data_IF_115917221718
#
_entry.id   IF_115917221718
#
_cell.length_a   1.000
_cell.length_b   1.000
_cell.length_c   1.000
_cell.angle_alpha   90.00
_cell.angle_beta   90.00
_cell.angle_gamma   90.00
#
_symmetry.space_group_name_H-M   'P 1'
#
loop_
_entity.id
_entity.type
_entity.pdbx_description
1 polymer ?
#
# COMPACT_ATOMS: atom_id res chain seq x y z
N UNK A 1 -18.97 -33.90 -54.54
CA UNK A 1 -17.53 -33.73 -54.44
C UNK A 1 -17.72 -31.72 -54.71
N UNK A 2 -18.75 -31.59 -53.57
CA UNK A 2 -18.32 -29.68 -53.52
C UNK A 2 -17.55 -29.38 -52.95
N UNK A 3 -16.28 -28.61 -53.87
CA UNK A 3 -15.50 -27.85 -53.57
C UNK A 3 -15.38 -25.90 -52.66
N UNK A 4 -15.12 -26.50 -51.72
CA UNK A 4 -15.66 -24.89 -50.77
C UNK A 4 -14.32 -24.30 -50.85
N UNK A 5 -14.80 -22.83 -51.43
CA UNK A 5 -13.67 -21.93 -52.15
C UNK A 5 -13.03 -21.55 -50.86
N UNK A 6 -11.49 -21.86 -50.43
CA UNK A 6 -10.69 -21.29 -50.13
C UNK A 6 -10.16 -19.75 -49.72
N UNK A 7 -10.91 -19.06 -50.36
CA UNK A 7 -11.25 -17.32 -50.10
C UNK A 7 -11.91 -16.98 -48.75
N UNK A 8 -12.93 -18.00 -48.95
CA UNK A 8 -13.80 -17.31 -47.47
C UNK A 8 -12.99 -17.58 -45.94
N UNK A 9 -12.31 -18.30 -45.94
CA UNK A 9 -11.87 -19.02 -44.83
C UNK A 9 -11.22 -18.11 -43.88
N UNK A 10 -10.25 -17.49 -45.20
CA UNK A 10 -9.19 -16.56 -44.82
C UNK A 10 -9.89 -14.86 -44.19
N UNK A 11 -10.48 -14.75 -44.79
CA UNK A 11 -11.53 -13.34 -44.48
C UNK A 11 -12.17 -13.97 -43.24
N UNK A 12 -12.64 -14.67 -42.93
CA UNK A 12 -13.45 -15.56 -41.82
C UNK A 12 -11.94 -14.91 -40.80
N UNK A 13 -10.77 -15.38 -40.92
CA UNK A 13 -9.83 -15.93 -39.99
C UNK A 13 -9.51 -14.50 -39.63
N UNK A 14 -8.68 -13.94 -40.81
CA UNK A 14 -8.54 -12.05 -40.49
C UNK A 14 -9.36 -11.48 -39.51
N UNK A 15 -10.86 -11.43 -40.01
CA UNK A 15 -12.02 -10.84 -38.79
C UNK A 15 -11.72 -11.22 -37.77
N UNK A 16 -11.40 -12.73 -37.98
CA UNK A 16 -11.44 -12.72 -36.20
C UNK A 16 -10.48 -12.18 -35.39
N UNK A 17 -9.12 -12.43 -36.42
CA UNK A 17 -7.69 -11.74 -35.62
C UNK A 17 -8.07 -9.96 -35.63
N UNK A 18 -8.44 -9.71 -36.33
CA UNK A 18 -8.54 -8.34 -35.88
C UNK A 18 -9.55 -7.78 -34.62
N UNK A 19 -10.90 -8.73 -34.71
CA UNK A 19 -11.58 -8.43 -33.51
C UNK A 19 -10.84 -9.32 -32.12
N UNK A 20 -9.71 -10.43 -32.14
CA UNK A 20 -9.41 -10.41 -31.22
C UNK A 20 -8.58 -9.46 -30.61
N UNK A 21 -7.66 -8.61 -31.47
CA UNK A 21 -6.75 -7.94 -31.31
C UNK A 21 -7.24 -6.44 -30.56
N UNK A 22 -8.43 -5.90 -31.01
CA UNK A 22 -9.49 -5.06 -30.67
C UNK A 22 -10.11 -5.80 -29.10
N UNK A 23 -10.18 -6.87 -29.12
CA UNK A 23 -10.87 -7.70 -27.53
C UNK A 23 -9.85 -6.98 -26.56
N UNK A 24 -8.06 -7.48 -27.42
CA UNK A 24 -7.00 -7.64 -26.65
C UNK A 24 -6.60 -5.94 -25.97
N UNK A 25 -6.52 -4.82 -26.97
CA UNK A 25 -6.72 -3.45 -26.39
C UNK A 25 -7.90 -3.16 -25.74
N UNK A 26 -9.18 -3.39 -25.43
CA UNK A 26 -10.26 -3.09 -24.66
C UNK A 26 -9.89 -3.63 -23.16
N UNK A 27 -8.73 -4.45 -22.95
CA UNK A 27 -8.49 -4.99 -21.75
C UNK A 27 -7.16 -4.53 -21.37
N UNK A 28 -6.83 -3.03 -21.82
CA UNK A 28 -5.66 -2.78 -20.74
C UNK A 28 -6.22 -1.44 -19.80
N UNK A 29 -6.60 -2.09 -18.79
CA UNK A 29 -6.46 -1.75 -17.62
C UNK A 29 -5.14 -0.71 -17.02
N UNK A 30 -5.42 0.20 -17.41
CA UNK A 30 -3.82 1.29 -16.96
C UNK A 30 -3.86 0.54 -15.57
N UNK A 31 -2.36 0.57 -15.04
CA UNK A 31 -2.07 -0.21 -14.11
C UNK A 31 -1.86 1.43 -13.52
N UNK A 32 -2.54 2.25 -13.25
CA UNK A 32 -2.46 3.43 -12.51
C UNK A 32 -2.36 3.15 -11.04
N UNK A 33 -1.56 3.09 -9.99
CA UNK A 33 -1.37 2.58 -8.78
C UNK A 33 -2.52 4.01 -8.38
N UNK A 34 -3.90 3.49 -8.08
CA UNK A 34 -4.52 4.77 -7.14
C UNK A 34 -4.45 4.58 -5.71
N UNK A 35 -3.10 5.67 -5.72
CA UNK A 35 -3.21 6.20 -4.44
C UNK A 35 -3.87 6.49 -3.57
N UNK A 36 -5.05 6.08 -2.57
CA UNK A 36 -5.87 5.65 -1.94
C UNK A 36 -6.05 7.34 -0.79
N UNK A 37 -6.44 8.16 -0.87
CA UNK A 37 -6.31 9.26 -0.54
C UNK A 37 -7.75 9.10 1.29
N UNK A 38 -6.60 9.23 2.32
CA UNK A 38 -7.40 9.15 3.85
C UNK A 38 -7.28 10.36 3.95
N UNK A 39 -8.82 10.67 4.87
CA UNK A 39 -8.54 12.34 4.89
C UNK A 39 -8.28 12.21 6.88
N UNK A 40 -8.13 10.77 7.31
CA UNK A 40 -7.39 10.70 8.64
C UNK A 40 -7.57 9.00 9.22
N UNK A 41 -6.69 9.03 9.93
CA UNK A 41 -6.11 7.15 9.36
C UNK A 41 -5.38 7.05 11.41
N UNK A 42 -5.44 6.35 11.56
CA UNK A 42 -4.97 6.43 13.12
C UNK A 42 -3.97 4.91 12.49
N UNK A 43 -2.24 4.97 12.73
CA UNK A 43 -1.15 4.50 12.64
C UNK A 43 -0.71 3.80 13.34
N UNK A 44 -0.57 2.63 13.66
CA UNK A 44 0.01 1.53 14.44
C UNK A 44 1.32 1.30 13.56
N UNK A 45 2.56 1.60 15.19
CA UNK A 45 3.95 1.55 14.75
C UNK A 45 4.45 0.70 15.86
N UNK A 46 4.62 -0.73 15.30
CA UNK A 46 5.39 -1.58 16.63
C UNK A 46 6.83 -1.07 16.57
N UNK A 47 7.01 -1.14 18.13
CA UNK A 47 8.39 -0.97 18.80
C UNK A 47 8.89 -1.79 19.60
N UNK A 48 10.28 -2.49 19.58
CA UNK A 48 10.78 -3.50 20.22
C UNK A 48 10.64 -2.64 21.77
N UNK A 49 10.95 -2.71 22.85
CA UNK A 49 11.28 -1.74 24.25
C UNK A 49 12.96 -2.60 24.53
N UNK A 50 13.17 -4.05 23.87
CA UNK A 50 14.02 -4.57 24.13
C UNK A 50 14.29 -6.17 23.53
N UNK A 51 15.20 -6.51 23.37
CA UNK A 51 15.42 -7.89 22.49
C UNK A 51 16.73 -8.87 23.38
N UNK A 52 16.41 -10.02 23.04
CA UNK A 52 17.24 -10.91 24.04
C UNK A 52 18.33 -11.09 23.27
N UNK A 53 19.50 -10.85 24.11
CA UNK A 53 20.71 -11.57 23.39
C UNK A 53 21.61 -12.27 23.84
N UNK A 54 22.45 -13.15 23.54
CA UNK A 54 23.22 -14.17 23.88
C UNK A 54 22.38 -15.52 24.58
N UNK A 55 23.02 -16.63 24.65
CA UNK A 55 22.77 -17.92 25.35
C UNK A 55 21.96 -17.73 26.46
N UNK A 56 21.93 -17.12 27.01
CA UNK A 56 21.24 -16.82 28.40
C UNK A 56 20.38 -15.65 28.66
N UNK A 57 19.52 -15.20 26.88
CA UNK A 57 18.59 -14.81 26.78
C UNK A 57 18.29 -13.20 27.86
N UNK A 58 19.46 -12.59 27.88
CA UNK A 58 19.36 -11.39 28.62
C UNK A 58 18.83 -10.51 27.83
N UNK A 59 17.47 -9.53 28.44
CA UNK A 59 16.99 -8.42 27.60
C UNK A 59 18.09 -7.07 27.30
N UNK A 60 18.20 -6.71 26.75
CA UNK A 60 18.79 -5.25 26.16
C UNK A 60 17.59 -4.68 26.03
N UNK A 61 18.22 -3.61 26.46
CA UNK A 61 16.89 -2.36 26.31
C UNK A 61 17.00 -1.51 25.03
N UNK A 62 16.94 -1.47 24.20
CA UNK A 62 16.73 -0.56 22.96
C UNK A 62 15.58 0.76 22.80
N UNK A 63 16.21 2.10 22.92
CA UNK A 63 16.03 3.09 22.42
C UNK A 63 15.07 3.25 21.09
N UNK A 64 14.02 3.72 20.92
CA UNK A 64 12.68 3.78 19.97
C UNK A 64 12.65 5.33 19.61
N UNK A 65 13.09 6.12 18.49
CA UNK A 65 12.88 6.94 17.82
C UNK A 65 11.60 7.15 16.72
N UNK A 66 10.47 7.46 16.53
CA UNK A 66 9.38 7.57 16.00
C UNK A 66 9.68 9.12 14.48
N UNK A 67 9.98 9.24 13.86
CA UNK A 67 10.13 9.96 13.11
C UNK A 67 9.03 10.55 12.18
N UNK A 68 8.25 11.30 12.08
CA UNK A 68 6.67 11.71 11.23
C UNK A 68 7.46 12.93 10.42
N UNK A 69 7.06 12.76 9.53
CA UNK A 69 7.18 13.77 7.88
C UNK A 69 6.34 14.45 7.24
N UNK A 70 6.02 15.47 7.20
CA UNK A 70 5.12 15.74 6.06
C UNK A 70 6.21 15.72 4.53
N UNK A 71 6.27 15.38 3.60
CA UNK A 71 6.71 15.72 2.20
C UNK A 71 5.99 16.30 1.16
N UNK A 72 4.49 16.90 1.72
CA UNK A 72 3.60 17.60 0.77
C UNK A 72 3.76 19.01 1.43
N UNK A 73 4.32 19.89 0.81
CA UNK A 73 4.45 21.42 0.94
C UNK A 73 3.24 21.93 0.97
N UNK A 74 2.16 21.46 0.23
CA UNK A 74 0.68 22.54 0.26
C UNK A 74 -0.07 21.83 1.19
N UNK A 75 -0.23 20.72 1.42
CA UNK A 75 -1.16 19.96 1.87
C UNK A 75 -0.57 20.10 3.49
N UNK A 76 -0.88 20.85 4.73
CA UNK A 76 -0.49 20.04 5.82
C UNK A 76 -1.00 18.99 6.70
N UNK A 77 -0.74 17.97 7.74
CA UNK A 77 -0.67 16.94 8.47
C UNK A 77 -1.29 17.55 9.38
N UNK A 78 -1.81 16.87 10.65
CA UNK A 78 -2.46 17.18 11.73
C UNK A 78 -2.06 16.04 12.28
N UNK A 79 -1.75 15.95 13.62
CA UNK A 79 -0.81 14.67 14.35
C UNK A 79 -2.09 15.36 15.43
N UNK A 80 -3.25 14.28 15.80
CA UNK A 80 -4.03 14.39 16.92
C UNK A 80 -4.19 14.22 18.40
N UNK A 81 -2.89 12.84 18.33
CA UNK A 81 -2.10 11.69 19.19
C UNK A 81 -1.16 11.26 18.92
N UNK A 82 -0.41 10.76 20.07
CA UNK A 82 0.83 9.76 19.91
C UNK A 82 0.54 9.09 21.18
N UNK A 83 0.15 8.24 21.26
CA UNK A 83 0.07 7.19 22.63
C UNK A 83 0.73 5.77 21.82
N UNK A 84 1.71 5.89 23.37
CA UNK A 84 2.76 4.44 23.22
C UNK A 84 1.72 3.62 24.13
N UNK A 85 1.91 2.31 23.72
CA UNK A 85 1.24 1.22 24.74
C UNK A 85 2.37 0.38 25.05
N UNK A 86 1.73 -0.17 25.94
CA UNK A 86 2.94 -1.72 26.52
C UNK A 86 2.21 -2.82 25.45
N UNK A 87 3.17 -3.67 25.37
CA UNK A 87 3.08 -5.39 24.79
C UNK A 87 0.87 -5.94 25.44
N UNK A 88 0.70 -5.61 26.49
CA UNK A 88 -0.38 -5.82 26.72
C UNK A 88 -1.39 -5.08 26.56
N UNK A 89 -1.43 -3.75 25.61
CA UNK A 89 -2.19 -2.72 25.20
C UNK A 89 -3.05 -1.62 26.55
N UNK A 90 -1.68 -1.68 27.53
CA UNK A 90 -1.86 -0.36 28.48
C UNK A 90 -1.11 0.72 28.38
N UNK A 91 -2.46 2.00 28.17
CA UNK A 91 -1.29 3.26 27.64
C UNK A 91 0.10 3.81 28.35
N UNK A 92 0.92 3.84 28.90
CA UNK A 92 2.32 3.94 29.01
C UNK A 92 2.18 5.49 28.93
N UNK A 93 2.08 6.38 27.93
CA UNK A 93 2.55 7.58 27.76
C UNK A 93 1.91 8.28 26.44
N UNK A 94 1.19 9.12 26.66
CA UNK A 94 0.51 10.04 25.74
C UNK A 94 1.96 11.16 25.68
N UNK A 95 2.63 11.19 23.82
CA UNK A 95 3.23 12.09 23.67
C UNK A 95 3.25 13.30 23.19
N UNK A 96 1.50 13.66 22.78
CA UNK A 96 1.04 15.30 22.56
C UNK A 96 0.28 15.56 23.70
N UNK A 97 0.24 16.75 24.20
CA UNK A 97 -0.71 17.08 24.49
C UNK A 97 -1.85 18.57 23.99
N UNK A 98 -0.98 18.81 23.17
CA UNK A 98 -2.36 19.62 21.81
C UNK A 98 -2.22 19.03 20.33
N UNK A 99 -2.74 19.33 19.34
CA UNK A 99 -2.79 18.40 18.21
C UNK A 99 -1.52 19.24 17.81
N UNK A 100 -0.67 18.96 17.08
CA UNK A 100 0.45 19.11 16.30
C UNK A 100 0.28 19.27 14.66
N UNK A 101 0.53 20.77 14.08
CA UNK A 101 0.76 20.82 12.51
C UNK A 101 1.95 20.76 11.86
N UNK A 102 1.83 19.59 11.09
CA UNK A 102 3.00 19.35 10.03
C UNK A 102 2.94 19.86 8.80
#
# INVERSE_FOLDING_TARGET
MKNIPCTNVRRHLFSCWLILTAILLFISDNALSEVKRYKGQTVYVPIYSHIYSGDRERPFLLAATLSIRNTDPDQSITVKAIDYYDSDGKLLKKYLQKNLTL
#
